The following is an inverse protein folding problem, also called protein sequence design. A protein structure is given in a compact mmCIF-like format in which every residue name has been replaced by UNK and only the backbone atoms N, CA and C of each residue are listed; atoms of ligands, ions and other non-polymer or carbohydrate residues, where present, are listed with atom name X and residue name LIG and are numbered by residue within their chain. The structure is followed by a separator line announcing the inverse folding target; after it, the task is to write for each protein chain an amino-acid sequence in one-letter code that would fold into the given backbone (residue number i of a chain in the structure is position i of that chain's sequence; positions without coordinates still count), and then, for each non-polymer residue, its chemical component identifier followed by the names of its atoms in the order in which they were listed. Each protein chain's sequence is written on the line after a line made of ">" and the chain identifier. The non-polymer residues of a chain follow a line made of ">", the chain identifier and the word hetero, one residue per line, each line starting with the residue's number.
data_IF_030483425694
#
_entry.id   IF_030483425694
#
_cell.length_a   1.000
_cell.length_b   1.000
_cell.length_c   1.000
_cell.angle_alpha   90.00
_cell.angle_beta   90.00
_cell.angle_gamma   90.00
#
_symmetry.space_group_name_H-M   'P 1'
#
loop_
_entity.id
_entity.type
_entity.pdbx_description
1 polymer ?
#
# COMPACT_ATOMS: atom_id res chain seq x y z
N UNK A 1 -4.10 -15.55 3.91
CA UNK A 1 -5.16 -15.93 3.53
C UNK A 1 -5.97 -15.41 2.57
N UNK A 2 -5.78 -15.18 0.74
CA UNK A 2 -6.07 -14.01 -0.01
C UNK A 2 -7.88 -14.22 -0.02
N UNK A 3 -8.38 -12.66 -0.83
CA UNK A 3 -9.87 -12.35 -1.16
C UNK A 3 -10.39 -13.15 -1.67
N UNK A 4 -11.86 -13.24 -2.43
CA UNK A 4 -12.40 -13.71 -3.18
C UNK A 4 -13.89 -12.98 -3.33
N UNK A 5 -14.80 -13.18 -4.20
CA UNK A 5 -16.00 -11.84 -4.28
C UNK A 5 -16.64 -12.91 -3.23
N UNK A 6 -16.84 -13.79 -2.77
CA UNK A 6 -18.11 -14.48 -1.85
C UNK A 6 -17.26 -13.72 -0.67
N UNK A 7 -16.23 -13.59 -0.08
CA UNK A 7 -15.93 -13.40 1.27
C UNK A 7 -15.99 -11.51 1.48
N UNK A 8 -15.43 -10.98 0.23
CA UNK A 8 -16.06 -9.56 0.38
C UNK A 8 -17.50 -9.28 0.42
N UNK A 9 -18.30 -10.07 -0.12
CA UNK A 9 -20.01 -10.09 -0.25
C UNK A 9 -20.27 -10.21 1.70
N UNK A 10 -19.33 -11.39 2.24
CA UNK A 10 -19.40 -11.47 3.60
C UNK A 10 -19.13 -10.80 4.43
N UNK A 11 -18.31 -10.02 3.90
CA UNK A 11 -17.43 -9.10 5.48
C UNK A 11 -18.25 -7.58 5.01
N UNK A 12 -18.73 -7.05 3.67
CA UNK A 12 -19.06 -6.06 3.37
C UNK A 12 -20.88 -6.18 3.72
N UNK A 13 -21.12 -7.20 3.83
CA UNK A 13 -22.85 -7.40 4.17
C UNK A 13 -23.52 -6.76 3.58
N UNK A 14 -25.10 -6.17 3.47
CA UNK A 14 -26.08 -5.62 2.74
C UNK A 14 -25.30 -3.81 2.44
N UNK A 15 -25.03 -3.65 3.15
CA UNK A 15 -24.88 -2.04 3.08
C UNK A 15 -23.07 -1.71 2.89
N UNK A 16 -22.53 -2.12 3.14
CA UNK A 16 -20.92 -2.17 2.70
C UNK A 16 -20.54 -1.42 1.76
N UNK A 17 -19.29 -0.68 1.45
CA UNK A 17 -19.15 0.29 0.46
C UNK A 17 -18.59 -0.76 -0.47
N UNK A 18 -18.79 -0.96 -1.57
CA UNK A 18 -18.07 -2.06 -2.75
C UNK A 18 -16.28 -1.19 -2.62
N UNK A 19 -15.76 -2.85 -2.65
CA UNK A 19 -14.30 -2.71 -2.72
C UNK A 19 -13.39 -1.57 -3.53
N UNK A 20 -14.18 -1.48 -5.10
CA UNK A 20 -13.65 -0.54 -5.70
C UNK A 20 -13.97 0.99 -5.11
N UNK A 21 -15.45 1.17 -4.60
CA UNK A 21 -15.66 2.74 -3.95
C UNK A 21 -14.80 3.01 -3.13
N UNK A 22 -14.55 1.86 -1.69
CA UNK A 22 -13.68 2.02 -0.63
C UNK A 22 -12.10 2.65 -1.23
N UNK A 23 -11.65 1.61 -1.74
CA UNK A 23 -10.26 2.23 -2.01
C UNK A 23 -10.35 3.81 -2.97
N UNK A 24 -10.96 3.50 -3.40
CA UNK A 24 -11.16 5.48 -4.63
C UNK A 24 -11.37 6.48 -3.06
N UNK A 25 -12.09 6.14 -2.01
CA UNK A 25 -12.25 7.01 -0.82
C UNK A 25 -10.94 7.37 -0.15
N UNK A 26 -9.80 6.25 -0.19
CA UNK A 26 -9.03 6.06 0.94
C UNK A 26 -7.99 7.18 -0.33
N UNK A 27 -7.93 6.66 -1.68
CA UNK A 27 -6.99 7.51 -2.06
C UNK A 27 -7.43 8.51 -2.57
N UNK A 28 -8.91 9.63 -2.58
CA UNK A 28 -9.23 10.72 -2.17
C UNK A 28 -8.75 11.21 -1.37
N UNK A 29 -9.24 10.28 0.00
CA UNK A 29 -8.64 11.38 0.98
C UNK A 29 -7.31 11.48 1.37
N UNK A 30 -6.41 10.67 0.29
CA UNK A 30 -4.92 10.98 0.66
C UNK A 30 -4.49 12.56 -0.16
N UNK A 31 -4.80 12.27 -1.23
CA UNK A 31 -4.83 13.13 -2.22
C UNK A 31 -5.30 14.62 -1.54
N UNK A 32 -6.49 14.85 -0.72
CA UNK A 32 -7.20 15.74 -0.18
C UNK A 32 -6.61 16.51 1.20
N UNK A 33 -5.52 15.13 1.76
CA UNK A 33 -5.28 15.59 3.36
C UNK A 33 -3.73 16.62 3.62
N UNK A 34 -3.93 17.31 4.32
CA UNK A 34 -2.90 17.92 4.55
C UNK A 34 -2.23 17.25 5.57
N UNK A 35 -2.94 16.56 6.63
CA UNK A 35 -2.79 15.48 7.66
C UNK A 35 -1.55 14.53 7.51
N UNK A 36 -0.33 14.56 7.64
CA UNK A 36 0.68 13.40 7.65
C UNK A 36 0.75 12.35 8.17
N UNK A 37 -0.47 12.38 9.42
CA UNK A 37 -0.73 11.14 9.98
C UNK A 37 -1.60 10.44 9.36
N UNK A 38 -2.50 11.03 9.04
CA UNK A 38 -3.95 11.02 8.03
C UNK A 38 -2.98 10.06 7.17
N UNK A 39 -2.30 10.85 6.36
CA UNK A 39 -1.47 9.98 4.97
C UNK A 39 -0.90 8.75 4.99
N UNK A 40 -0.15 8.77 6.26
CA UNK A 40 0.67 7.72 6.82
C UNK A 40 -0.09 5.99 6.72
N UNK A 41 -1.29 6.33 7.34
CA UNK A 41 -2.03 5.88 7.96
C UNK A 41 -2.92 4.66 6.92
N UNK A 42 -3.60 5.90 5.48
CA UNK A 42 -3.99 5.60 4.44
C UNK A 42 -3.03 4.90 3.78
N UNK A 43 -1.63 4.98 3.11
CA UNK A 43 -0.72 4.43 2.47
C UNK A 43 -0.57 3.35 3.46
N UNK A 44 -0.28 3.11 4.73
CA UNK A 44 0.00 1.70 5.23
C UNK A 44 -1.15 0.60 4.64
N UNK A 45 -2.87 1.26 5.26
CA UNK A 45 -3.70 0.54 4.32
C UNK A 45 -3.94 0.17 3.06
N UNK A 46 -3.24 1.08 1.97
CA UNK A 46 -3.43 0.34 0.57
C UNK A 46 -2.15 -0.55 0.53
N UNK A 47 -0.72 -0.22 0.94
CA UNK A 47 0.09 -1.18 0.99
C UNK A 47 -0.46 -2.66 1.49
N UNK A 48 -1.41 -2.35 2.44
CA UNK A 48 -2.30 -3.90 3.05
C UNK A 48 -2.70 -5.01 2.38
N UNK A 49 -3.83 -3.78 1.52
CA UNK A 49 -4.42 -4.34 0.47
C UNK A 49 -3.74 -4.49 -0.95
N UNK A 50 -2.53 -4.43 -1.14
CA UNK A 50 -1.72 -4.58 -2.35
C UNK A 50 -0.85 -5.85 -1.80
N UNK A 51 -1.27 -6.35 -1.01
CA UNK A 51 -0.53 -8.03 -0.37
C UNK A 51 -1.44 -8.97 -1.19
N UNK A 52 -2.54 -8.53 -1.18
CA UNK A 52 -3.70 -9.30 -1.84
C UNK A 52 -4.24 -9.58 -3.28
N UNK A 53 -4.10 -10.28 -4.12
CA UNK A 53 -4.41 -10.13 -5.53
C UNK A 53 -5.31 -10.20 -5.99
N UNK A 54 -6.71 -10.20 -5.28
CA UNK A 54 -8.06 -9.69 -5.66
C UNK A 54 -8.11 -8.29 -5.95
N UNK A 55 -7.32 -7.38 -4.86
CA UNK A 55 -6.93 -6.07 -5.02
C UNK A 55 -6.85 -5.80 -6.78
N UNK A 56 -5.76 -5.96 -7.24
CA UNK A 56 -4.40 -5.85 -8.18
C UNK A 56 -5.21 -5.24 -9.18
N UNK A 57 -6.59 -5.31 -9.44
CA UNK A 57 -7.33 -4.58 -11.15
C UNK A 57 -7.75 -3.43 -10.09
N UNK A 58 -8.16 -3.22 -9.19
CA UNK A 58 -8.68 -2.23 -8.84
C UNK A 58 -7.45 -0.84 -8.44
N UNK A 59 -6.15 -1.43 -7.63
CA UNK A 59 -5.43 -0.69 -7.44
C UNK A 59 -5.10 -0.32 -9.05
N UNK A 60 -4.59 -1.41 -9.88
CA UNK A 60 -4.36 -0.55 -11.11
C UNK A 60 -5.36 0.86 -11.92
N UNK A 61 -6.88 0.21 -11.55
CA UNK A 61 -7.77 0.84 -12.20
C UNK A 61 -7.94 2.78 -11.59
N UNK A 62 -6.91 2.65 -10.18
CA UNK A 62 -7.19 3.47 -8.93
C UNK A 62 -5.89 4.26 -9.18
N UNK A 63 -4.71 4.13 -10.38
CA UNK A 63 -3.01 4.41 -10.37
C UNK A 63 -2.27 4.04 -8.88
N UNK A 64 -3.01 3.20 -7.77
CA UNK A 64 -2.12 2.56 -6.44
C UNK A 64 -1.12 2.89 -6.70
N UNK A 65 0.04 2.36 -7.97
CA UNK A 65 1.33 1.96 -7.81
C UNK A 65 1.41 2.93 -8.26
N UNK A 66 1.31 4.12 -9.01
CA UNK A 66 2.34 5.24 -9.13
C UNK A 66 1.87 5.71 -7.74
N UNK A 67 0.93 6.01 -7.03
CA UNK A 67 0.55 6.64 -5.64
C UNK A 67 2.06 6.55 -4.82
N UNK A 68 2.29 4.93 -4.55
CA UNK A 68 3.49 4.31 -4.22
C UNK A 68 4.77 5.01 -4.33
N UNK A 69 5.29 5.17 -5.56
CA UNK A 69 5.74 5.78 -6.19
C UNK A 69 6.22 6.98 -5.81
N UNK A 70 4.90 7.99 -5.78
CA UNK A 70 5.07 9.38 -5.47
C UNK A 70 5.20 9.35 -3.85
N UNK A 71 4.85 8.65 -2.73
CA UNK A 71 5.26 8.39 -1.84
C UNK A 71 6.67 8.01 -1.29
N UNK A 72 7.86 7.24 -2.28
CA UNK A 72 8.76 6.89 -1.80
C UNK A 72 9.64 8.09 -2.25
N UNK A 73 9.26 9.11 -2.85
CA UNK A 73 9.95 9.98 -3.41
C UNK A 73 9.88 11.71 -2.27
N UNK A 74 9.12 10.88 -1.59
CA UNK A 74 8.45 11.82 0.08
C UNK A 74 9.68 12.17 0.70
N UNK A 75 9.80 13.34 1.88
CA UNK A 75 10.84 13.50 2.80
C UNK A 75 10.10 13.02 4.26
N UNK A 76 8.76 12.31 4.35
CA UNK A 76 8.45 11.30 5.24
C UNK A 76 8.10 9.91 5.10
N UNK A 77 9.40 9.73 6.20
CA UNK A 77 10.28 8.27 6.37
C UNK A 77 9.17 7.19 6.33
N UNK A 78 7.62 7.99 6.85
CA UNK A 78 6.66 6.70 6.85
C UNK A 78 5.90 6.42 5.65
N UNK A 79 5.89 7.35 4.94
CA UNK A 79 5.28 7.27 3.61
C UNK A 79 6.29 6.38 2.78
N UNK A 80 7.90 7.17 2.68
CA UNK A 80 8.58 6.30 2.30
C UNK A 80 8.35 4.46 2.39
N UNK A 81 8.57 4.35 3.76
CA UNK A 81 8.53 3.08 4.51
C UNK A 81 7.07 2.04 3.54
N UNK A 82 6.06 2.44 4.15
CA UNK A 82 4.57 2.32 3.28
C UNK A 82 4.52 2.06 2.15
N UNK A 83 5.34 3.08 1.35
CA UNK A 83 5.35 3.24 -0.21
C UNK A 83 5.99 2.13 -1.07
N UNK A 84 7.58 2.10 -0.34
CA UNK A 84 7.96 0.78 -0.49
C UNK A 84 7.51 -0.75 -0.54
N UNK A 85 6.79 -0.92 1.12
CA UNK A 85 6.16 -1.97 1.16
C UNK A 85 4.69 -2.19 0.49
N UNK A 86 4.25 -1.51 -0.25
CA UNK A 86 2.85 -1.36 -1.18
C UNK A 86 4.11 -2.43 -2.57
N UNK A 87 4.71 -1.24 -3.23
CA UNK A 87 5.42 -1.55 -4.50
C UNK A 87 6.00 -3.39 -4.38
N UNK A 88 6.83 -3.71 -2.89
CA UNK A 88 6.83 -5.21 -2.68
C UNK A 88 5.91 -5.93 -3.05
N UNK A 89 4.60 -5.85 -2.22
CA UNK A 89 3.59 -6.45 -2.11
C UNK A 89 2.68 -6.87 -3.41
N UNK A 90 2.75 -5.79 -4.38
CA UNK A 90 2.51 -5.60 -5.48
C UNK A 90 2.84 -6.08 -6.84
N UNK A 91 3.96 -6.12 -6.81
CA UNK A 91 5.77 -6.55 -7.72
C UNK A 91 5.63 -7.97 -7.83
N UNK A 92 5.00 -8.67 -7.09
CA UNK A 92 4.92 -10.32 -7.10
C UNK A 92 3.68 -10.66 -8.25
N UNK A 93 3.06 -9.56 -8.86
CA UNK A 93 2.39 -9.65 -10.07
C UNK A 93 3.08 -8.81 -11.72
N UNK A 94 3.19 -9.65 -12.36
CA UNK A 94 3.37 -9.26 -13.74
C UNK A 94 3.19 -7.89 -14.23
N UNK A 95 1.71 -7.93 -14.21
CA UNK A 95 1.18 -6.57 -14.85
C UNK A 95 1.72 -5.39 -13.86
N UNK A 96 1.79 -5.77 -12.69
CA UNK A 96 2.24 -4.80 -11.23
C UNK A 96 3.65 -4.22 -11.99
N UNK A 97 3.99 -4.87 -11.65
CA UNK A 97 5.90 -5.05 -12.43
C UNK A 97 6.04 -3.99 -13.12
N UNK A 98 5.22 -4.37 -14.47
CA UNK A 98 5.61 -3.77 -15.55
C UNK A 98 5.08 -2.40 -15.47
N UNK A 99 3.55 -2.00 -14.55
CA UNK A 99 3.23 -0.46 -14.49
C UNK A 99 4.36 0.36 -13.75
N UNK A 100 5.11 -0.42 -12.89
CA UNK A 100 5.83 0.42 -11.61
C UNK A 100 7.10 0.31 -12.54
N UNK A 101 7.21 -0.09 -13.94
CA UNK A 101 8.84 -0.40 -14.71
C UNK A 101 8.35 0.62 -15.46
N UNK A 102 7.24 0.91 -15.99
CA UNK A 102 7.18 1.83 -17.03
C UNK A 102 6.65 3.63 -16.77
N UNK A 103 6.15 3.43 -15.06
CA UNK A 103 6.37 4.66 -14.42
C UNK A 103 7.64 5.15 -14.02
N UNK A 104 8.80 4.54 -13.85
CA UNK A 104 10.23 5.05 -14.14
C UNK A 104 10.23 4.76 -12.68
N UNK A 105 9.80 3.87 -12.00
CA UNK A 105 9.78 3.17 -10.44
C UNK A 105 11.20 2.78 -10.42
N UNK A 106 11.90 1.89 -11.41
CA UNK A 106 13.44 1.24 -11.07
C UNK A 106 14.20 2.37 -10.69
N UNK A 107 14.85 3.33 -11.21
CA UNK A 107 15.50 3.98 -10.38
C UNK A 107 14.86 4.97 -9.59
N UNK A 108 13.96 5.16 -9.27
CA UNK A 108 13.51 5.72 -7.59
C UNK A 108 13.63 4.81 -6.57
N UNK A 109 13.43 3.35 -6.95
CA UNK A 109 13.28 2.14 -5.91
C UNK A 109 14.82 1.84 -5.23
N UNK A 110 15.82 2.33 -6.54
CA UNK A 110 17.10 2.03 -6.41
C UNK A 110 17.72 3.27 -5.28
N UNK A 111 17.42 4.04 -5.77
CA UNK A 111 17.61 5.78 -5.23
C UNK A 111 17.02 5.63 -3.45
N UNK A 112 16.05 4.75 -3.20
CA UNK A 112 14.74 5.03 -2.13
C UNK A 112 16.17 4.15 -1.30
N UNK A 113 16.05 2.81 -1.94
CA UNK A 113 17.01 1.87 -0.99
C UNK A 113 18.61 2.39 -0.93
N UNK A 114 19.26 2.96 -1.73
CA UNK A 114 20.67 3.47 -1.31
C UNK A 114 20.91 5.06 -0.22
N UNK A 115 19.84 4.74 0.11
CA UNK A 115 19.37 6.09 0.98
C UNK A 115 20.09 5.37 2.49
N UNK A 116 20.27 6.30 3.23
CA UNK A 116 20.97 6.02 4.70
C UNK A 116 20.14 5.41 5.47
N UNK A 117 18.61 5.97 5.30
CA UNK A 117 17.83 6.06 6.09
C UNK A 117 17.27 4.39 6.09
N UNK A 118 17.52 3.79 7.43
CA UNK A 118 17.17 2.69 7.57
C UNK A 118 16.22 1.97 8.45
N UNK A 119 15.19 1.89 8.13
CA UNK A 119 13.93 1.69 8.39
C UNK A 119 12.90 0.69 7.38
N UNK A 120 13.84 -0.03 6.35
CA UNK A 120 12.68 -1.54 5.93
C UNK A 120 13.10 -2.45 6.38
N UNK A 121 12.94 -3.16 8.07
CA UNK A 121 12.73 -4.12 8.36
C UNK A 121 10.86 -4.48 8.32
N UNK A 122 11.01 -5.65 7.25
CA UNK A 122 9.80 -6.41 7.35
C UNK A 122 9.42 -6.78 8.45
N UNK A 123 8.00 -5.69 8.98
CA UNK A 123 7.07 -6.20 10.00
C UNK A 123 6.36 -7.18 9.58
N UNK A 124 6.86 -8.49 9.96
CA UNK A 124 6.18 -9.96 10.51
C UNK A 124 5.88 -9.99 11.58
N UNK A 125 5.06 -10.00 12.43
CA UNK A 125 4.26 -10.66 13.52
C UNK A 125 4.03 -9.38 14.92
N UNK A 126 2.89 -9.73 14.67
CA UNK A 126 2.17 -9.24 16.06
C UNK A 126 2.66 -10.54 17.14
N UNK A 127 2.98 -10.55 17.86
CA UNK A 127 3.22 -11.59 19.15
C UNK A 127 4.49 -11.32 19.76
N UNK A 128 4.82 -11.56 21.16
CA UNK A 128 3.86 -12.08 22.58
C UNK A 128 4.57 -11.37 23.46
N UNK A 129 3.40 -11.06 24.46
CA UNK A 129 4.00 -10.97 26.22
C UNK A 129 5.29 -10.19 26.33
N UNK A 130 5.06 -8.98 26.73
CA UNK A 130 5.45 -8.01 27.80
C UNK A 130 4.39 -8.42 28.99
N UNK A 131 4.57 -9.56 29.98
CA UNK A 131 4.80 -9.49 31.58
C UNK A 131 5.56 -10.17 32.04
N UNK A 132 6.44 -8.83 32.46
CA UNK A 132 7.50 -9.54 33.42
C UNK A 132 7.87 -7.81 34.04
N UNK A 133 7.32 -7.49 35.26
CA UNK A 133 7.40 -6.17 36.52
C UNK A 133 6.50 -5.88 37.00
#
# INVERSE_FOLDING_TARGET
>A
MFTNNQRQEERTGRSGTPRLQYLQELVSQFQNSTDEERKEKIVANLANFAYDPYNYTFLRQLNVLELFLDCITEPNEKLVEFGVGGICNASVDPANAAIITKSGGIPLIIECLSSPVRNTYVYQGRNSEARSG
#
